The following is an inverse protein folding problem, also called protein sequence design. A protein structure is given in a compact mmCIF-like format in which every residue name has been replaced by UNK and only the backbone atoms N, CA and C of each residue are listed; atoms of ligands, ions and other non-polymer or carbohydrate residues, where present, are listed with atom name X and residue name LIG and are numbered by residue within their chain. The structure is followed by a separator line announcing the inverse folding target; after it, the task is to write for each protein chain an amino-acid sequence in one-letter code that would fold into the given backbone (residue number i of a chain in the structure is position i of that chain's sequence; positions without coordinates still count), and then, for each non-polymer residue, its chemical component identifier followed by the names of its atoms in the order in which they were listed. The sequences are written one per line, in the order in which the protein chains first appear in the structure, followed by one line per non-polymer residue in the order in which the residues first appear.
data_IF_514425881085
#
_entry.id   IF_514425881085
#
_cell.length_a   1.000
_cell.length_b   1.000
_cell.length_c   1.000
_cell.angle_alpha   90.00
_cell.angle_beta   90.00
_cell.angle_gamma   90.00
#
_symmetry.space_group_name_H-M   'P 1'
#
loop_
_entity.id
_entity.type
_entity.pdbx_description
1 polymer ?
#
# COMPACT_ATOMS: atom_id res chain seq x y z
N UNK A 1 -92.31 -14.75 -18.96
CA UNK A 1 -90.82 -14.43 -19.40
C UNK A 1 -89.57 -15.06 -18.98
N UNK A 2 -89.04 -16.11 -19.08
CA UNK A 2 -87.95 -16.13 -19.65
C UNK A 2 -86.50 -15.80 -20.28
N UNK A 3 -85.54 -15.20 -19.40
CA UNK A 3 -84.60 -14.43 -20.44
C UNK A 3 -83.55 -15.86 -20.12
N UNK A 4 -82.58 -15.90 -21.31
CA UNK A 4 -81.17 -16.89 -21.42
C UNK A 4 -80.21 -16.49 -20.93
N UNK A 5 -79.20 -16.86 -20.34
CA UNK A 5 -77.84 -15.68 -20.15
C UNK A 5 -76.87 -16.43 -21.13
N UNK A 6 -75.92 -15.48 -21.17
CA UNK A 6 -75.08 -15.37 -22.61
C UNK A 6 -73.93 -16.34 -22.57
N UNK A 7 -73.01 -16.77 -23.75
CA UNK A 7 -72.02 -17.71 -23.88
C UNK A 7 -70.86 -16.87 -23.19
N UNK A 8 -70.19 -17.17 -22.21
CA UNK A 8 -68.70 -17.07 -22.21
C UNK A 8 -67.74 -17.50 -23.16
N UNK A 9 -66.95 -16.93 -23.95
CA UNK A 9 -65.99 -16.96 -24.98
C UNK A 9 -64.48 -16.82 -23.89
N UNK A 10 -64.21 -17.55 -23.60
CA UNK A 10 -62.50 -18.11 -22.92
C UNK A 10 -61.72 -17.92 -23.68
N UNK A 11 -60.49 -17.54 -23.50
CA UNK A 11 -59.57 -17.01 -23.88
C UNK A 11 -59.12 -18.39 -24.85
N UNK A 12 -58.96 -18.53 -26.34
CA UNK A 12 -58.39 -19.01 -27.00
C UNK A 12 -57.17 -20.29 -26.85
N UNK A 13 -56.48 -21.41 -26.84
CA UNK A 13 -55.46 -22.40 -26.66
C UNK A 13 -54.26 -21.40 -27.64
N UNK A 14 -54.89 -21.14 -28.98
CA UNK A 14 -54.19 -20.84 -29.94
C UNK A 14 -53.17 -19.59 -29.92
N UNK A 15 -53.87 -18.49 -28.94
CA UNK A 15 -53.09 -17.57 -28.51
C UNK A 15 -51.92 -17.26 -28.04
N UNK A 16 -51.73 -18.16 -26.88
CA UNK A 16 -50.83 -18.38 -26.03
C UNK A 16 -49.56 -18.89 -26.36
N UNK A 17 -49.27 -20.01 -27.64
CA UNK A 17 -48.61 -20.60 -28.26
C UNK A 17 -47.56 -20.18 -29.06
N UNK A 18 -48.53 -18.94 -29.64
CA UNK A 18 -47.52 -17.88 -30.61
C UNK A 18 -46.95 -16.70 -29.86
N UNK A 19 -47.04 -16.57 -28.36
CA UNK A 19 -46.57 -15.24 -27.70
C UNK A 19 -45.20 -16.43 -26.98
N UNK A 20 -45.31 -17.67 -26.74
CA UNK A 20 -44.23 -17.79 -25.94
C UNK A 20 -42.75 -18.18 -26.26
N UNK A 21 -42.92 -18.32 -27.96
CA UNK A 21 -41.71 -18.28 -28.58
C UNK A 21 -40.94 -17.11 -28.74
N UNK A 22 -41.37 -15.51 -28.62
CA UNK A 22 -41.04 -14.45 -28.59
C UNK A 22 -40.44 -14.41 -27.57
N UNK A 23 -41.23 -14.88 -26.45
CA UNK A 23 -41.13 -13.94 -24.95
C UNK A 23 -40.09 -15.27 -24.62
N UNK A 24 -40.23 -16.60 -24.59
CA UNK A 24 -38.62 -17.69 -24.13
C UNK A 24 -37.56 -16.94 -24.61
N UNK A 25 -37.47 -16.30 -26.22
CA UNK A 25 -36.18 -15.93 -26.62
C UNK A 25 -35.47 -14.72 -25.46
N UNK A 26 -36.42 -13.62 -25.44
CA UNK A 26 -35.88 -12.80 -24.13
C UNK A 26 -35.66 -13.04 -22.62
N UNK A 27 -36.63 -14.33 -22.23
CA UNK A 27 -36.51 -15.02 -21.23
C UNK A 27 -35.03 -15.38 -20.44
N UNK A 28 -34.45 -16.24 -21.45
CA UNK A 28 -32.67 -16.66 -21.28
C UNK A 28 -31.99 -15.34 -21.39
N UNK A 29 -32.33 -14.35 -22.01
CA UNK A 29 -31.10 -12.95 -21.98
C UNK A 29 -31.08 -12.51 -20.87
N UNK A 30 -32.57 -12.24 -19.74
CA UNK A 30 -32.48 -11.63 -18.92
C UNK A 30 -31.90 -12.45 -17.90
N UNK A 31 -32.31 -13.98 -17.59
CA UNK A 31 -32.22 -14.88 -16.49
C UNK A 31 -30.48 -14.95 -16.74
N UNK A 32 -29.94 -14.88 -18.05
CA UNK A 32 -28.47 -15.22 -17.78
C UNK A 32 -27.59 -13.72 -17.22
N UNK A 33 -28.49 -12.79 -17.60
CA UNK A 33 -27.64 -11.71 -17.25
C UNK A 33 -28.12 -11.10 -15.53
N UNK A 34 -29.06 -11.70 -15.00
CA UNK A 34 -28.75 -11.76 -13.44
C UNK A 34 -28.37 -12.84 -12.71
N UNK A 35 -28.12 -14.27 -13.72
CA UNK A 35 -26.78 -15.01 -13.21
C UNK A 35 -25.47 -14.10 -13.50
N UNK A 36 -25.13 -13.47 -14.13
CA UNK A 36 -24.11 -12.88 -14.93
C UNK A 36 -23.38 -12.05 -13.85
N UNK A 37 -24.73 -10.85 -13.24
CA UNK A 37 -24.35 -9.69 -12.58
C UNK A 37 -24.46 -10.88 -10.99
N UNK A 38 -24.98 -11.71 -10.22
CA UNK A 38 -24.95 -12.44 -8.89
C UNK A 38 -23.43 -12.93 -8.88
N UNK A 39 -23.34 -13.86 -9.90
CA UNK A 39 -21.78 -14.09 -10.22
C UNK A 39 -20.75 -13.13 -10.07
N UNK A 40 -21.39 -11.84 -11.00
CA UNK A 40 -19.94 -10.94 -10.48
C UNK A 40 -20.13 -10.29 -9.04
N UNK A 41 -21.18 -9.86 -8.80
CA UNK A 41 -21.10 -9.32 -7.35
C UNK A 41 -20.65 -10.48 -5.86
N UNK A 42 -20.48 -11.58 -6.44
CA UNK A 42 -19.92 -12.61 -5.55
C UNK A 42 -18.68 -12.45 -6.07
N UNK A 43 -17.61 -12.05 -6.71
CA UNK A 43 -16.52 -12.15 -7.36
C UNK A 43 -15.61 -10.81 -6.42
N UNK A 44 -17.08 -9.71 -6.82
CA UNK A 44 -16.58 -8.14 -6.33
C UNK A 44 -16.65 -8.38 -4.69
N UNK A 45 -17.73 -8.77 -4.21
CA UNK A 45 -17.85 -9.24 -2.70
C UNK A 45 -16.65 -10.01 -2.14
N UNK A 46 -15.91 -10.58 -2.84
CA UNK A 46 -15.11 -11.52 -2.55
C UNK A 46 -13.18 -11.12 -2.27
N UNK A 47 -13.22 -10.02 -3.41
CA UNK A 47 -12.23 -9.54 -3.69
C UNK A 47 -11.90 -7.94 -2.71
N UNK A 48 -13.76 -7.63 -2.56
CA UNK A 48 -13.34 -6.32 -1.53
C UNK A 48 -12.97 -6.87 -0.08
N UNK A 49 -13.77 -8.38 0.27
CA UNK A 49 -13.33 -8.91 1.70
C UNK A 49 -11.44 -9.17 1.42
N UNK A 50 -10.80 -9.62 0.57
CA UNK A 50 -10.41 -9.82 0.42
C UNK A 50 -8.63 -8.65 0.45
N UNK A 51 -9.46 -7.11 -0.06
CA UNK A 51 -8.69 -5.92 0.34
C UNK A 51 -8.66 -5.30 1.14
N UNK A 52 -9.78 -5.93 2.23
CA UNK A 52 -10.37 -5.36 3.64
C UNK A 52 -9.08 -5.79 4.63
N UNK A 53 -9.16 -7.10 4.33
CA UNK A 53 -7.86 -7.94 5.02
C UNK A 53 -6.40 -7.28 4.52
N UNK A 54 -6.44 -7.13 3.47
CA UNK A 54 -4.93 -6.74 3.10
C UNK A 54 -4.77 -5.55 3.91
N UNK A 55 -5.80 -4.05 3.86
CA UNK A 55 -5.80 -2.91 4.53
C UNK A 55 -5.36 -3.11 6.08
N UNK A 56 -6.13 -4.22 6.85
CA UNK A 56 -5.98 -4.39 8.22
C UNK A 56 -4.94 -4.73 8.34
N UNK A 57 -3.87 -5.77 7.64
CA UNK A 57 -2.50 -6.32 7.96
C UNK A 57 -1.45 -4.99 7.62
N UNK A 58 -1.66 -4.21 6.76
CA UNK A 58 -1.02 -3.07 6.09
C UNK A 58 -0.88 -2.38 7.57
N UNK A 59 -2.43 -1.51 8.56
CA UNK A 59 -2.30 -1.23 9.64
C UNK A 59 -1.28 -1.63 11.07
N UNK A 60 -1.37 -3.10 10.89
CA UNK A 60 -0.88 -3.60 12.07
C UNK A 60 0.70 -3.16 11.99
N UNK A 61 1.23 -4.25 10.79
CA UNK A 61 2.32 -3.80 10.46
C UNK A 61 3.27 -2.27 10.45
N UNK A 62 2.45 -1.44 10.24
CA UNK A 62 2.52 -0.05 10.45
C UNK A 62 2.65 0.81 11.80
N UNK A 63 1.85 0.15 12.78
CA UNK A 63 1.60 0.64 14.50
C UNK A 63 2.88 -0.18 14.92
N UNK A 64 3.19 -1.74 14.47
CA UNK A 64 4.60 -2.02 14.72
C UNK A 64 6.05 -1.60 14.58
N UNK A 65 6.12 -1.03 13.46
CA UNK A 65 7.35 -0.22 12.87
C UNK A 65 7.11 1.05 13.94
N UNK A 66 5.81 1.76 14.03
CA UNK A 66 6.08 3.16 14.67
C UNK A 66 6.61 3.13 16.08
N UNK A 67 6.07 1.69 16.50
CA UNK A 67 6.53 1.62 18.10
C UNK A 67 7.89 0.97 17.74
N UNK A 68 8.43 0.58 17.31
CA UNK A 68 9.89 0.57 17.23
C UNK A 68 10.61 1.21 16.99
N UNK A 69 10.11 2.59 16.17
CA UNK A 69 10.99 3.74 16.01
C UNK A 69 10.91 4.79 17.16
N UNK A 70 9.45 4.66 18.10
CA UNK A 70 9.66 5.31 18.86
C UNK A 70 10.31 4.69 20.48
N UNK A 71 10.22 3.67 20.46
CA UNK A 71 11.65 2.85 21.20
C UNK A 71 13.16 3.16 21.45
N UNK A 72 13.20 3.35 19.65
CA UNK A 72 14.92 3.69 19.34
C UNK A 72 15.15 5.53 19.79
N UNK A 73 13.89 5.83 19.61
CA UNK A 73 14.15 7.44 19.89
C UNK A 73 13.96 7.66 21.39
N UNK A 74 13.55 7.06 22.30
CA UNK A 74 13.76 6.97 23.56
C UNK A 74 14.96 7.23 23.95
N UNK A 75 15.67 5.30 23.59
CA UNK A 75 16.39 5.11 23.97
C UNK A 75 17.80 5.98 23.58
N UNK A 76 17.53 7.07 22.50
CA UNK A 76 18.81 8.08 22.19
C UNK A 76 18.75 8.99 23.00
N UNK A 77 17.45 9.30 23.49
CA UNK A 77 16.73 10.59 24.73
C UNK A 77 17.91 10.43 26.20
N UNK A 78 17.75 9.13 26.71
CA UNK A 78 18.59 8.86 28.19
C UNK A 78 19.95 8.59 28.18
N UNK A 79 20.24 8.76 26.31
CA UNK A 79 21.99 8.70 26.53
C UNK A 79 22.58 10.28 26.67
N UNK A 80 22.13 11.15 26.32
CA UNK A 80 22.10 12.10 26.64
C UNK A 80 21.82 13.12 28.20
N UNK A 81 21.80 12.26 29.33
CA UNK A 81 21.55 12.87 30.48
C UNK A 81 22.68 12.40 31.63
N UNK A 82 23.83 12.13 31.19
CA UNK A 82 24.69 11.40 32.06
C UNK A 82 25.19 12.97 33.32
N UNK A 83 24.77 12.55 34.43
CA UNK A 83 25.25 13.72 35.31
C UNK A 83 26.96 14.01 35.33
N UNK A 84 27.18 15.12 34.81
CA UNK A 84 28.56 15.60 34.08
C UNK A 84 29.50 15.39 35.69
N UNK A 85 30.13 14.56 35.28
CA UNK A 85 31.63 14.58 36.27
C UNK A 85 32.41 15.22 35.81
N UNK A 86 33.38 15.73 36.17
CA UNK A 86 34.33 17.04 35.74
C UNK A 86 35.25 16.24 34.83
N UNK A 87 35.29 16.28 33.31
CA UNK A 87 35.62 15.66 32.18
C UNK A 87 37.55 16.25 32.20
N UNK A 88 38.20 15.19 32.38
CA UNK A 88 39.66 15.08 32.00
C UNK A 88 39.42 15.07 30.45
N UNK A 89 40.32 16.10 29.95
CA UNK A 89 40.14 16.86 28.72
C UNK A 89 40.33 15.36 27.31
N UNK A 90 39.13 15.55 26.62
CA UNK A 90 39.20 14.79 25.97
C UNK A 90 40.50 15.06 24.77
N UNK A 91 41.31 13.99 24.50
CA UNK A 91 41.93 14.14 23.31
C UNK A 91 41.52 15.29 21.99
N UNK A 92 42.00 15.90 21.65
CA UNK A 92 41.84 16.94 20.72
C UNK A 92 41.72 16.19 19.18
N UNK A 93 40.52 15.91 19.13
CA UNK A 93 39.56 15.40 17.99
C UNK A 93 40.62 16.24 16.41
N UNK A 94 40.41 17.41 17.11
CA UNK A 94 41.77 18.78 15.85
C UNK A 94 42.46 18.05 15.22
N UNK A 95 43.71 17.00 15.65
CA UNK A 95 44.59 16.67 15.57
C UNK A 95 44.44 15.35 14.40
N UNK A 96 43.93 14.62 14.83
CA UNK A 96 43.48 13.64 13.76
C UNK A 96 42.40 13.97 12.60
N UNK A 97 41.68 14.91 12.33
CA UNK A 97 41.27 15.38 11.45
C UNK A 97 42.30 16.59 10.31
N UNK A 98 43.55 16.94 11.00
CA UNK A 98 44.57 17.42 10.33
C UNK A 98 44.95 16.46 9.96
N UNK A 99 45.45 15.40 10.39
CA UNK A 99 46.50 14.21 10.24
C UNK A 99 45.39 13.44 8.48
N UNK A 100 44.62 12.93 8.41
CA UNK A 100 43.42 12.22 8.01
C UNK A 100 43.58 13.71 5.98
N UNK A 101 43.02 15.03 6.60
CA UNK A 101 43.22 16.15 5.49
C UNK A 101 44.70 16.13 4.84
N UNK A 102 46.26 15.16 5.44
CA UNK A 102 47.00 15.51 4.96
C UNK A 102 47.57 13.89 4.13
N UNK A 103 46.87 13.02 4.44
CA UNK A 103 46.73 12.11 4.07
C UNK A 103 46.12 11.78 2.77
N UNK A 104 44.69 12.19 3.08
CA UNK A 104 44.10 13.20 1.62
C UNK A 104 44.76 13.52 0.47
N UNK A 105 45.67 14.23 0.87
CA UNK A 105 46.66 15.08 -0.06
C UNK A 105 47.11 14.20 -0.70
N UNK A 106 48.05 14.02 0.27
CA UNK A 106 48.97 12.82 -0.42
C UNK A 106 48.88 11.79 -1.92
N UNK A 107 47.81 11.05 -1.13
CA UNK A 107 47.19 9.82 -2.23
C UNK A 107 46.32 10.91 -3.39
N UNK A 108 46.13 12.13 -3.05
CA UNK A 108 45.88 12.89 -4.56
C UNK A 108 46.73 13.29 -5.78
N UNK A 109 47.99 13.58 -4.60
CA UNK A 109 49.11 13.49 -5.21
C UNK A 109 49.81 12.53 -5.58
N UNK A 110 49.83 11.29 -4.96
CA UNK A 110 49.98 9.85 -5.99
C UNK A 110 49.19 9.99 -7.51
N UNK A 111 48.01 9.91 -7.15
CA UNK A 111 47.23 10.22 -8.52
C UNK A 111 46.46 9.17 -8.39
N UNK A 112 46.48 8.68 -6.62
CA UNK A 112 45.45 7.44 -6.86
C UNK A 112 44.04 8.31 -6.25
N UNK A 113 43.72 9.31 -5.97
CA UNK A 113 42.44 9.68 -5.48
C UNK A 113 42.12 10.88 -6.66
N UNK A 114 40.87 11.31 -7.14
CA UNK A 114 40.60 12.05 -8.32
C UNK A 114 40.27 13.14 -7.62
N UNK A 115 40.02 14.73 -8.13
CA UNK A 115 39.37 15.79 -7.91
C UNK A 115 38.58 15.59 -7.09
N UNK A 116 37.36 14.91 -7.32
CA UNK A 116 36.11 14.49 -7.31
C UNK A 116 35.69 14.27 -5.50
N UNK A 117 36.61 13.00 -6.34
CA UNK A 117 36.67 11.76 -4.74
C UNK A 117 37.29 12.92 -3.46
N UNK A 118 38.12 13.50 -3.80
CA UNK A 118 39.49 14.33 -2.77
C UNK A 118 38.34 15.60 -1.86
N UNK A 119 37.40 16.28 -2.63
CA UNK A 119 36.69 17.37 -2.26
C UNK A 119 35.47 16.43 -1.59
N UNK A 120 35.19 15.59 -1.99
CA UNK A 120 34.06 14.80 -1.23
C UNK A 120 34.57 14.47 0.55
N UNK A 121 35.56 13.45 0.23
CA UNK A 121 36.26 13.12 1.72
C UNK A 121 36.76 14.30 2.35
N UNK A 122 36.97 15.40 1.88
CA UNK A 122 37.50 16.50 2.50
C UNK A 122 36.31 17.33 3.40
N UNK A 123 35.08 17.22 2.32
CA UNK A 123 33.82 17.57 3.16
C UNK A 123 33.08 16.92 4.14
N UNK A 124 33.09 15.33 4.20
CA UNK A 124 32.82 14.56 5.32
C UNK A 124 33.77 14.82 6.05
N UNK A 125 34.52 14.81 6.16
CA UNK A 125 36.14 15.53 7.32
C UNK A 125 35.31 16.56 8.32
N UNK A 126 34.75 17.46 7.60
CA UNK A 126 34.78 18.71 7.91
C UNK A 126 33.15 18.62 9.01
N UNK A 127 31.98 18.33 7.84
CA UNK A 127 30.62 18.90 7.93
C UNK A 127 30.11 17.34 8.66
N UNK A 128 30.87 16.55 8.60
CA UNK A 128 30.19 15.40 9.92
C UNK A 128 30.39 15.68 11.40
#
# INVERSE_FOLDING_TARGET
MRRRPPPRRGPSLMGTMARTAVIAGTATAVSGNVAQKQHAKANVAQQQQAAQQAAAQTQTDVEQMQQQLAALQMQQAQATITPVAPAAPAPAAGGDLITQLKQLADLKAAGILNDAEFEAAKAQLLGG
#
